data_IF_792984332362
#
_entry.id   IF_792984332362
#
_cell.length_a   1.000
_cell.length_b   1.000
_cell.length_c   1.000
_cell.angle_alpha   90.00
_cell.angle_beta   90.00
_cell.angle_gamma   90.00
#
_symmetry.space_group_name_H-M   'P 1'
#
loop_
_entity.id
_entity.type
_entity.pdbx_description
1 polymer ?
#
# COMPACT_ATOMS: atom_id res chain seq x y z
N UNK A 1 15.13 6.17 -7.97
CA UNK A 1 13.41 6.62 -8.08
C UNK A 1 12.60 7.64 -7.50
N UNK A 2 12.45 8.94 -7.70
CA UNK A 2 11.98 9.08 -6.76
C UNK A 2 10.87 9.44 -7.23
N UNK A 3 9.66 9.28 -5.88
CA UNK A 3 8.49 9.63 -5.49
C UNK A 3 8.04 10.39 -6.07
N UNK A 4 6.52 10.26 -7.01
CA UNK A 4 5.92 11.36 -7.08
C UNK A 4 5.50 11.85 -6.26
N UNK A 5 5.37 13.54 -6.67
CA UNK A 5 5.09 14.52 -5.54
C UNK A 5 3.65 14.31 -4.87
N UNK A 6 3.91 13.80 -3.56
CA UNK A 6 2.62 12.93 -3.59
C UNK A 6 1.46 14.45 -2.83
N UNK A 7 1.72 15.62 -2.39
CA UNK A 7 1.48 16.78 -2.37
C UNK A 7 0.50 17.30 -3.39
N UNK A 8 0.58 16.39 -4.74
CA UNK A 8 -0.40 17.02 -5.86
C UNK A 8 -1.48 15.76 -5.78
N UNK A 9 -1.82 15.31 -4.97
CA UNK A 9 -3.12 14.00 -4.60
C UNK A 9 -3.55 14.44 -2.90
N UNK A 10 -3.22 15.24 -2.27
CA UNK A 10 -3.83 15.25 -1.40
C UNK A 10 -5.17 15.50 -1.14
N UNK A 11 -5.73 16.73 -1.89
CA UNK A 11 -6.87 17.07 -2.22
C UNK A 11 -7.85 15.76 -2.64
N UNK A 12 -7.09 15.06 -3.87
CA UNK A 12 -7.90 13.70 -3.86
C UNK A 12 -7.57 12.71 -3.00
N UNK A 13 -6.88 12.21 -2.59
CA UNK A 13 -6.50 11.71 -1.22
C UNK A 13 -7.86 12.00 -0.18
N UNK A 14 -7.89 13.17 -0.04
CA UNK A 14 -8.86 13.78 1.11
C UNK A 14 -10.03 13.34 0.35
N UNK A 15 -10.38 14.20 -0.56
CA UNK A 15 -12.12 13.15 -1.29
C UNK A 15 -11.97 11.43 -0.83
N UNK A 16 -11.03 11.03 -1.22
CA UNK A 16 -11.28 9.07 -0.80
C UNK A 16 -11.42 8.93 0.62
N UNK A 17 -11.01 9.58 1.30
CA UNK A 17 -11.34 9.95 2.78
C UNK A 17 -12.46 9.98 3.44
N UNK A 18 -12.77 11.45 3.08
CA UNK A 18 -14.05 11.85 3.62
C UNK A 18 -15.17 12.67 1.51
N UNK A 19 -15.72 11.46 1.49
CA UNK A 19 -15.74 11.70 0.57
C UNK A 19 -17.42 12.91 -0.55
N UNK A 20 -17.83 12.78 1.41
CA UNK A 20 -18.79 13.64 1.16
C UNK A 20 -18.78 15.22 2.15
N UNK A 21 -17.89 15.10 2.14
CA UNK A 21 -16.79 16.64 2.52
C UNK A 21 -16.36 17.59 1.74
N UNK A 22 -16.77 17.16 0.66
CA UNK A 22 -16.07 17.86 -0.52
C UNK A 22 -16.98 19.24 -0.55
N UNK A 23 -16.23 20.72 -1.08
CA UNK A 23 -16.62 21.38 -1.34
C UNK A 23 -16.92 22.54 -2.70
N UNK A 24 -15.70 21.85 -3.27
CA UNK A 24 -15.40 22.18 -4.39
C UNK A 24 -15.18 21.42 -5.84
N UNK A 25 -16.32 20.48 -6.06
CA UNK A 25 -16.00 19.42 -7.27
C UNK A 25 -15.45 19.69 -8.56
N UNK A 26 -16.10 21.16 -8.46
CA UNK A 26 -15.24 21.73 -10.03
C UNK A 26 -13.94 21.34 -10.19
N UNK A 27 -12.97 21.98 -9.12
CA UNK A 27 -11.44 22.29 -8.40
C UNK A 27 -11.11 20.74 -8.66
N UNK A 28 -11.48 19.67 -7.76
CA UNK A 28 -11.60 18.65 -7.24
C UNK A 28 -11.37 17.87 -9.45
N UNK A 29 -12.47 17.89 -9.69
CA UNK A 29 -12.26 17.45 -11.07
C UNK A 29 -11.49 17.72 -11.92
N UNK A 30 -10.68 18.75 -11.72
CA UNK A 30 -9.99 19.35 -12.72
C UNK A 30 -8.44 18.71 -12.72
N UNK A 31 -8.14 18.36 -11.32
CA UNK A 31 -6.90 18.04 -10.42
C UNK A 31 -6.64 16.61 -10.61
N UNK A 32 -7.98 15.72 -10.55
CA UNK A 32 -8.00 14.35 -11.31
C UNK A 32 -8.11 14.23 -12.62
N UNK A 33 -8.39 15.17 -13.05
CA UNK A 33 -8.07 15.30 -15.51
C UNK A 33 -6.88 15.44 -15.12
N UNK A 34 -5.85 15.98 -14.68
CA UNK A 34 -4.50 16.79 -14.76
C UNK A 34 -3.78 15.30 -14.02
N UNK A 35 -4.18 14.86 -13.31
CA UNK A 35 -3.22 13.50 -12.71
C UNK A 35 -3.56 12.68 -13.41
N UNK A 36 -4.50 12.20 -13.81
CA UNK A 36 -4.77 10.56 -13.89
C UNK A 36 -5.23 10.54 -15.44
N UNK A 37 -5.44 12.15 -16.42
CA UNK A 37 -4.86 12.39 -17.74
C UNK A 37 -6.63 11.91 -18.11
N UNK A 38 -7.85 11.82 -17.51
CA UNK A 38 -9.14 11.62 -17.68
C UNK A 38 -9.94 12.86 -17.90
N UNK A 39 -11.15 12.89 -18.65
CA UNK A 39 -12.25 13.91 -18.78
C UNK A 39 -12.79 14.74 -17.63
N UNK A 40 -12.03 15.70 -17.54
CA UNK A 40 -12.87 16.68 -16.64
C UNK A 40 -14.32 16.17 -16.14
N UNK A 41 -15.03 16.71 -17.43
CA UNK A 41 -16.36 16.34 -17.08
C UNK A 41 -17.41 15.70 -16.69
N UNK A 42 -16.98 14.52 -17.38
CA UNK A 42 -16.73 13.01 -17.12
C UNK A 42 -16.58 13.08 -15.72
N UNK A 43 -15.54 13.13 -14.72
CA UNK A 43 -15.61 12.71 -13.56
C UNK A 43 -16.36 13.69 -12.57
N UNK A 44 -16.62 14.85 -12.88
CA UNK A 44 -17.43 15.65 -12.40
C UNK A 44 -18.87 15.37 -12.02
N UNK A 45 -19.20 14.92 -13.30
CA UNK A 45 -20.36 14.36 -13.26
C UNK A 45 -20.38 13.41 -11.93
N UNK A 46 -19.56 11.93 -11.81
CA UNK A 46 -19.63 11.37 -11.35
C UNK A 46 -19.72 11.62 -10.21
N UNK A 47 -18.64 12.48 -9.52
CA UNK A 47 -18.48 13.25 -8.36
C UNK A 47 -19.67 13.84 -7.93
N UNK A 48 -20.58 14.18 -7.90
CA UNK A 48 -21.54 14.75 -8.06
C UNK A 48 -23.11 13.78 -7.71
N UNK A 49 -22.78 13.05 -8.63
CA UNK A 49 -23.68 11.79 -8.17
C UNK A 49 -23.30 11.00 -7.08
N UNK A 50 -22.08 10.81 -7.05
CA UNK A 50 -21.49 10.04 -5.54
C UNK A 50 -22.07 11.22 -4.08
N UNK A 51 -22.11 12.31 -4.20
CA UNK A 51 -22.19 12.97 -3.58
C UNK A 51 -23.84 13.16 -3.45
N UNK A 52 -24.23 13.52 -3.73
CA UNK A 52 -25.60 13.39 -3.85
C UNK A 52 -26.55 11.85 -3.49
N UNK A 53 -26.28 10.98 -3.84
CA UNK A 53 -26.51 9.44 -2.97
C UNK A 53 -26.56 9.62 -1.76
N UNK A 54 -27.58 9.49 -0.92
CA UNK A 54 -28.04 9.27 0.16
C UNK A 54 -28.01 7.66 1.04
N UNK A 55 -28.24 6.99 -0.46
CA UNK A 55 -27.59 5.31 0.61
C UNK A 55 -25.82 5.48 0.43
N UNK A 56 -25.53 5.64 -0.65
CA UNK A 56 -24.36 5.54 -0.59
C UNK A 56 -23.48 6.61 0.77
N UNK A 57 -23.93 7.24 0.87
CA UNK A 57 -23.77 8.68 2.19
C UNK A 57 -23.90 7.43 3.66
N UNK A 58 -25.02 6.87 3.77
CA UNK A 58 -25.25 5.98 5.07
C UNK A 58 -24.36 5.34 4.78
N UNK A 59 -23.77 4.40 3.90
CA UNK A 59 -22.42 3.36 3.54
C UNK A 59 -20.81 4.15 3.87
N UNK A 60 -20.83 4.77 3.80
CA UNK A 60 -19.72 5.74 3.75
C UNK A 60 -18.64 5.02 4.93
N UNK A 61 -19.28 4.77 6.14
CA UNK A 61 -18.24 4.64 7.21
C UNK A 61 -17.82 2.82 7.57
N UNK A 62 -18.37 2.00 6.12
CA UNK A 62 -17.66 0.45 6.18
C UNK A 62 -16.42 0.81 4.99
N UNK A 63 -15.26 0.09 5.69
CA UNK A 63 -14.41 -0.28 5.11
C UNK A 63 -14.18 -0.76 3.84
N UNK A 64 -14.97 -1.26 3.29
CA UNK A 64 -15.28 -1.54 1.35
C UNK A 64 -15.67 -1.12 0.93
N UNK A 65 -16.53 0.52 1.42
CA UNK A 65 -17.07 1.53 0.30
C UNK A 65 -16.75 1.40 -0.71
N UNK A 66 -15.25 1.85 -1.07
CA UNK A 66 -14.76 2.15 -2.61
C UNK A 66 -14.71 0.37 -3.13
N UNK A 67 -15.14 -0.35 -2.80
CA UNK A 67 -15.53 -1.86 -3.85
C UNK A 67 -16.83 -1.84 -3.81
N UNK A 68 -17.83 -1.43 -3.16
CA UNK A 68 -18.85 -1.59 -3.45
C UNK A 68 -19.62 -0.43 -4.58
N UNK A 69 -18.79 0.52 -4.98
CA UNK A 69 -19.01 1.90 -6.16
C UNK A 69 -19.11 0.84 -6.84
N UNK A 70 -20.11 0.46 -8.44
CA UNK A 70 -20.40 0.28 -9.49
C UNK A 70 -19.62 0.53 -10.19
N UNK A 71 -18.78 -0.02 -10.63
CA UNK A 71 -18.41 0.09 -12.19
C UNK A 71 -18.43 0.32 -13.25
N UNK A 72 -20.09 0.07 -13.63
CA UNK A 72 -20.97 0.31 -14.73
C UNK A 72 -21.48 2.02 -14.78
N UNK A 73 -21.45 2.12 -13.11
CA UNK A 73 -21.96 3.51 -12.84
C UNK A 73 -21.31 4.89 -12.86
N UNK A 74 -20.09 3.87 -11.89
CA UNK A 74 -18.78 5.21 -11.61
C UNK A 74 -17.03 4.42 -12.31
N UNK A 75 -17.23 4.34 -13.46
CA UNK A 75 -15.95 4.28 -14.14
C UNK A 75 -14.89 4.74 -13.93
N UNK A 76 -15.13 6.09 -13.93
CA UNK A 76 -13.81 7.29 -13.55
C UNK A 76 -13.32 7.04 -12.01
N UNK A 77 -14.89 7.50 -10.67
CA UNK A 77 -13.93 7.43 -9.61
C UNK A 77 -13.45 6.03 -9.36
N UNK A 78 -13.81 4.69 -9.74
CA UNK A 78 -13.13 3.58 -9.02
C UNK A 78 -11.99 3.71 -10.03
N UNK A 79 -11.97 4.07 -11.14
CA UNK A 79 -10.32 3.87 -11.67
C UNK A 79 -9.68 4.81 -10.45
N UNK A 80 -9.78 5.59 -10.37
CA UNK A 80 -9.24 6.60 -9.29
C UNK A 80 -8.78 6.36 -7.93
N UNK A 81 -9.62 5.24 -7.74
CA UNK A 81 -9.67 4.57 -6.38
C UNK A 81 -8.70 3.42 -6.37
N UNK A 82 -8.45 2.74 -7.10
CA UNK A 82 -7.62 2.03 -7.63
C UNK A 82 -6.16 2.42 -8.03
N UNK A 83 -6.28 3.24 -8.96
CA UNK A 83 -4.74 4.19 -8.92
C UNK A 83 -4.00 4.50 -7.77
N UNK A 84 -4.93 5.68 -7.07
CA UNK A 84 -4.99 5.81 -5.40
C UNK A 84 -4.26 5.01 -4.34
N UNK A 85 -4.71 3.74 -4.33
CA UNK A 85 -4.29 2.51 -3.81
C UNK A 85 -3.32 1.62 -4.32
N UNK A 86 -2.91 1.86 -5.26
CA UNK A 86 -1.95 1.03 -6.11
C UNK A 86 -0.40 2.33 -5.95
N UNK A 87 -0.55 3.20 -5.84
CA UNK A 87 0.40 4.51 -5.82
C UNK A 87 0.79 4.67 -4.19
N UNK A 88 -0.08 4.59 -2.98
CA UNK A 88 0.42 4.16 -1.80
C UNK A 88 0.76 3.34 -1.35
N UNK A 89 -0.27 2.11 -2.10
CA UNK A 89 0.61 0.48 -1.59
C UNK A 89 2.36 0.40 -1.93
N UNK A 90 2.77 0.72 -3.58
CA UNK A 90 3.56 0.67 -4.02
C UNK A 90 4.84 1.35 -3.07
N UNK A 91 4.78 2.79 -2.74
CA UNK A 91 5.05 3.69 -2.14
C UNK A 91 5.54 2.95 -1.04
N UNK A 92 4.60 2.39 -0.17
CA UNK A 92 4.56 1.82 0.91
C UNK A 92 5.80 0.77 0.87
N UNK A 93 5.92 -0.24 0.16
CA UNK A 93 6.21 -1.39 0.07
C UNK A 93 7.67 -0.74 -0.59
N UNK A 94 7.95 0.18 -1.30
CA UNK A 94 9.26 0.32 -1.02
C UNK A 94 10.15 1.37 -0.45
N UNK A 95 9.19 1.59 0.59
CA UNK A 95 9.94 2.56 2.10
C UNK A 95 10.22 1.40 2.95
N UNK A 96 8.97 0.39 2.85
CA UNK A 96 9.30 -1.26 3.78
C UNK A 96 10.97 -2.19 3.27
N UNK A 97 10.59 -1.84 2.35
CA UNK A 97 12.15 -2.62 1.48
C UNK A 97 13.46 -1.82 1.90
N UNK A 98 13.02 -0.78 1.49
CA UNK A 98 14.55 0.08 2.07
C UNK A 98 14.73 0.25 3.30
N UNK A 99 13.70 0.34 4.41
CA UNK A 99 14.12 -0.08 6.09
C UNK A 99 14.40 -1.39 6.15
N UNK A 100 13.78 -2.34 5.86
CA UNK A 100 14.44 -3.19 5.50
C UNK A 100 16.47 -4.02 5.12
N UNK A 101 16.28 -2.82 4.11
CA UNK A 101 17.69 -3.43 3.60
C UNK A 101 18.72 -2.79 4.52
N UNK A 102 17.85 -1.73 5.02
CA UNK A 102 19.01 -0.64 6.12
C UNK A 102 19.13 -1.58 7.15
N UNK A 103 18.11 -2.35 8.06
CA UNK A 103 17.82 -3.01 9.01
C UNK A 103 19.17 -4.33 8.84
N UNK A 104 19.03 -5.30 7.73
CA UNK A 104 19.45 -6.52 7.30
C UNK A 104 20.95 -5.82 6.95
N UNK A 105 21.53 -4.83 6.17
CA UNK A 105 23.13 -4.06 5.90
C UNK A 105 23.40 -3.88 7.30
N UNK A 106 23.12 -3.34 8.49
CA UNK A 106 23.00 -2.89 9.63
C UNK A 106 23.80 -3.95 10.72
N UNK A 107 22.38 -5.25 10.57
CA UNK A 107 22.90 -6.43 11.44
C UNK A 107 23.81 -7.78 10.88
N UNK A 108 24.47 -7.59 9.67
CA UNK A 108 24.63 -8.47 9.19
C UNK A 108 26.30 -8.37 7.71
N UNK A 109 26.80 -6.65 7.89
CA UNK A 109 27.03 -6.10 7.42
C UNK A 109 28.61 -7.13 6.46
N UNK A 110 29.11 -7.84 7.50
CA UNK A 110 30.32 -8.84 7.26
C UNK A 110 29.77 -10.34 7.15
N UNK A 111 28.68 -10.95 7.09
CA UNK A 111 28.24 -12.08 7.21
C UNK A 111 27.66 -12.71 5.94
N UNK A 112 26.62 -11.68 5.27
CA UNK A 112 25.71 -12.55 4.31
C UNK A 112 25.95 -11.83 2.80
N UNK A 113 25.85 -13.13 2.31
CA UNK A 113 26.21 -12.80 0.62
C UNK A 113 24.78 -12.33 0.35
N UNK A 114 24.78 -11.98 -1.50
CA UNK A 114 23.87 -11.13 -1.53
C UNK A 114 22.56 -12.00 -1.97
N UNK A 115 22.71 -13.36 -2.25
CA UNK A 115 21.29 -14.02 -1.92
C UNK A 115 20.95 -14.50 -1.18
N UNK A 116 21.46 -14.74 0.37
CA UNK A 116 20.85 -14.51 1.22
C UNK A 116 20.36 -12.99 1.87
N UNK A 117 20.72 -11.80 1.26
CA UNK A 117 20.55 -10.20 1.53
C UNK A 117 18.75 -10.62 0.86
N UNK A 118 18.40 -10.96 -0.62
CA UNK A 118 17.48 -10.91 -1.62
C UNK A 118 15.96 -12.13 -0.75
N UNK A 119 16.91 -13.01 -0.02
CA UNK A 119 16.11 -14.06 0.99
C UNK A 119 15.56 -13.43 2.14
N UNK A 120 16.02 -13.10 2.87
CA UNK A 120 15.56 -11.98 3.94
C UNK A 120 14.76 -10.98 3.20
N UNK A 121 15.13 -10.72 2.31
CA UNK A 121 14.21 -9.21 1.87
C UNK A 121 12.90 -9.67 1.57
N UNK A 122 12.59 -10.89 1.01
CA UNK A 122 11.59 -11.51 0.43
C UNK A 122 10.91 -11.69 1.59
N UNK A 123 11.43 -12.63 2.49
CA UNK A 123 10.76 -13.09 3.86
C UNK A 123 10.38 -11.48 4.51
N UNK A 124 10.69 -10.27 4.54
CA UNK A 124 10.80 -9.38 5.48
C UNK A 124 9.55 -8.44 4.56
N UNK A 125 9.07 -8.58 3.26
CA UNK A 125 7.93 -8.36 2.85
C UNK A 125 6.80 -9.08 2.52
N UNK A 126 7.14 -10.03 2.43
CA UNK A 126 6.42 -11.37 2.68
C UNK A 126 4.99 -11.10 3.66
N UNK A 127 3.90 -11.69 3.71
CA UNK A 127 3.04 -12.08 5.08
C UNK A 127 3.30 -12.86 5.60
N UNK A 128 4.68 -13.71 4.72
CA UNK A 128 4.79 -14.97 5.83
C UNK A 128 5.65 -15.00 6.81
N UNK A 129 4.48 -16.03 7.79
CA UNK A 129 5.70 -16.05 9.05
C UNK A 129 5.92 -17.42 8.76
N UNK A 130 7.29 -17.87 8.86
CA UNK A 130 8.22 -19.05 9.49
C UNK A 130 7.68 -19.39 10.61
N UNK A 131 7.25 -20.80 10.33
CA UNK A 131 7.19 -21.73 11.95
C UNK A 131 8.25 -22.30 12.14
N UNK A 132 8.21 -21.14 13.33
CA UNK A 132 10.16 -20.85 14.21
C UNK A 132 10.11 -22.29 14.88
N UNK A 133 9.36 -23.24 15.53
CA UNK A 133 8.92 -24.53 16.33
C UNK A 133 9.21 -25.30 15.41
N UNK A 134 8.89 -25.51 14.16
CA UNK A 134 9.43 -26.39 13.04
C UNK A 134 10.55 -26.43 13.14
N UNK A 135 11.33 -25.35 12.87
CA UNK A 135 12.70 -25.11 12.16
C UNK A 135 13.69 -25.15 13.56
N UNK A 136 12.91 -25.18 14.83
CA UNK A 136 13.86 -25.41 15.97
C UNK A 136 13.89 -26.78 16.38
N UNK A 137 12.74 -27.68 16.22
CA UNK A 137 13.23 -28.64 16.69
C UNK A 137 13.62 -29.61 15.26
N UNK A 138 13.94 -29.47 14.36
CA UNK A 138 14.48 -30.05 13.23
C UNK A 138 15.84 -29.44 12.96
N UNK A 139 16.31 -28.82 13.82
CA UNK A 139 17.72 -28.49 14.25
C UNK A 139 18.96 -29.15 14.71
N UNK A 140 19.33 -29.95 14.12
CA UNK A 140 20.34 -30.80 14.88
C UNK A 140 21.41 -29.85 15.77
N UNK A 141 21.28 -29.93 17.11
CA UNK A 141 22.30 -29.43 18.00
C UNK A 141 23.74 -30.46 18.05
N UNK A 142 24.36 -29.74 17.60
CA UNK A 142 25.99 -29.79 17.57
C UNK A 142 26.49 -29.92 19.06
N UNK A 143 26.37 -30.82 20.23
CA UNK A 143 26.88 -30.64 20.87
C UNK A 143 28.34 -31.03 21.12
N UNK A 144 28.67 -29.70 21.24
CA UNK A 144 29.97 -29.35 21.75
C UNK A 144 30.92 -29.90 23.09
N UNK A 145 31.39 -31.44 22.79
CA UNK A 145 31.52 -32.44 23.44
C UNK A 145 32.92 -31.79 24.26
N UNK A 146 33.49 -31.02 25.42
CA UNK A 146 34.06 -30.62 25.88
C UNK A 146 34.65 -32.11 26.21
N UNK A 147 35.65 -32.96 25.77
CA UNK A 147 36.28 -34.07 26.66
C UNK A 147 37.31 -33.24 28.03
N UNK A 148 36.58 -33.29 29.09
CA UNK A 148 37.69 -33.17 30.30
C UNK A 148 38.62 -34.68 30.27
N UNK A 149 39.68 -34.25 29.90
CA UNK A 149 40.74 -35.37 29.76
C UNK A 149 41.52 -34.71 31.24
N UNK A 150 41.38 -36.41 32.16
CA UNK A 150 41.87 -36.52 33.41
C UNK A 150 43.19 -35.75 33.90
#
# INVERSE_FOLDING_TARGET
>A
MRFYDCSKLENIALFMSYPFSCKNIEELATEIASQFNMNSCSVENELVQIISDIHLKATVSDTNFWRFISEDKYPNVRQIAIQLTAFFGSTYLCESAFSEIKIIKSKYRNRLTDDHRTSCLRLALSGYVPSYEKYAEDMQCHASTSKATP
#
